data_IF_666886461844
#
_entry.id   IF_666886461844
#
_cell.length_a   1.000
_cell.length_b   1.000
_cell.length_c   1.000
_cell.angle_alpha   90.00
_cell.angle_beta   90.00
_cell.angle_gamma   90.00
#
_symmetry.space_group_name_H-M   'P 1'
#
loop_
_entity.id
_entity.type
_entity.pdbx_description
1 polymer ?
#
# COMPACT_ATOMS: atom_id res chain seq x y z
N UNK A 1 -19.60 10.94 -7.15
CA UNK A 1 -19.28 10.72 -8.45
C UNK A 1 -17.79 11.17 -8.98
N UNK A 2 -16.94 11.68 -8.09
CA UNK A 2 -15.56 12.09 -8.38
C UNK A 2 -14.17 11.03 -8.51
N UNK A 3 -14.72 9.86 -8.15
CA UNK A 3 -13.77 8.50 -8.09
C UNK A 3 -14.68 7.92 -9.37
N UNK A 4 -15.81 7.09 -8.70
CA UNK A 4 -16.46 6.08 -8.92
C UNK A 4 -16.75 6.32 -11.18
N UNK A 5 -16.65 7.83 -11.14
CA UNK A 5 -16.90 8.42 -12.67
C UNK A 5 -15.55 7.80 -13.45
N UNK A 6 -14.52 7.55 -12.78
CA UNK A 6 -13.08 7.22 -13.33
C UNK A 6 -12.89 5.47 -13.33
N UNK A 7 -13.86 4.93 -12.48
CA UNK A 7 -13.70 3.74 -12.52
C UNK A 7 -13.86 2.92 -14.06
N UNK A 8 -12.82 1.95 -14.17
CA UNK A 8 -12.69 1.08 -15.56
C UNK A 8 -14.01 0.22 -15.70
N UNK A 9 -14.86 0.20 -16.45
CA UNK A 9 -16.37 -0.60 -16.43
C UNK A 9 -15.99 -1.78 -16.66
N UNK A 10 -14.38 -2.76 -16.89
CA UNK A 10 -14.10 -4.01 -17.07
C UNK A 10 -13.76 -4.82 -15.43
N UNK A 11 -12.26 -3.69 -15.57
CA UNK A 11 -11.73 -4.48 -14.10
C UNK A 11 -11.70 -3.80 -13.02
N UNK A 12 -12.59 -2.78 -13.28
CA UNK A 12 -12.26 -1.71 -12.16
C UNK A 12 -11.57 -1.10 -11.76
N UNK A 13 -10.50 -1.07 -11.84
CA UNK A 13 -9.65 -0.65 -11.65
C UNK A 13 -9.64 1.18 -11.89
N UNK A 14 -8.82 2.22 -11.20
CA UNK A 14 -8.64 3.51 -11.22
C UNK A 14 -7.22 4.17 -12.02
N UNK A 15 -7.33 5.35 -12.82
CA UNK A 15 -6.33 5.65 -13.32
C UNK A 15 -5.55 6.55 -12.39
N UNK A 16 -4.33 6.86 -12.08
CA UNK A 16 -3.71 7.42 -11.17
C UNK A 16 -4.40 8.66 -11.24
N UNK A 17 -4.76 9.41 -12.83
CA UNK A 17 -5.06 10.81 -12.72
C UNK A 17 -5.75 10.72 -13.90
N UNK A 18 -6.27 12.01 -14.88
CA UNK A 18 -6.38 12.25 -15.92
C UNK A 18 -5.29 12.07 -17.36
N UNK A 19 -4.28 12.22 -16.87
CA UNK A 19 -2.93 12.15 -17.58
C UNK A 19 -2.18 11.30 -17.22
N UNK A 20 -1.97 10.21 -16.16
CA UNK A 20 -1.63 8.72 -16.25
C UNK A 20 -2.89 8.13 -15.57
N UNK A 21 -2.63 7.20 -17.07
CA UNK A 21 -3.68 6.25 -17.06
C UNK A 21 -3.52 4.89 -16.74
N UNK A 22 -2.16 4.63 -16.06
CA UNK A 22 -1.80 3.47 -15.07
C UNK A 22 -2.66 3.53 -13.98
N UNK A 23 -2.65 1.95 -13.26
CA UNK A 23 -3.11 1.68 -12.14
C UNK A 23 -2.03 1.33 -10.52
N UNK A 24 -2.26 2.64 -9.70
CA UNK A 24 -1.17 2.20 -9.00
C UNK A 24 -2.19 1.53 -7.72
N UNK A 25 -1.21 0.09 -6.96
CA UNK A 25 -1.94 -0.55 -6.18
C UNK A 25 -2.61 0.07 -5.34
N UNK A 26 -1.40 1.18 -4.88
CA UNK A 26 -1.05 1.93 -3.25
C UNK A 26 -2.62 3.22 -3.60
N UNK A 27 -3.05 3.45 -4.52
CA UNK A 27 -3.98 4.79 -5.46
C UNK A 27 -5.37 3.84 -5.42
N UNK A 28 -5.38 3.35 -6.17
CA UNK A 28 -6.02 2.21 -6.28
C UNK A 28 -7.14 2.07 -4.91
N UNK A 29 -6.36 1.61 -4.30
CA UNK A 29 -7.09 1.16 -2.41
C UNK A 29 -7.31 2.17 -1.53
N UNK A 30 -6.28 3.03 -1.89
CA UNK A 30 -6.57 4.15 -1.15
C UNK A 30 -8.25 5.12 -1.88
N UNK A 31 -7.89 5.06 -2.72
CA UNK A 31 -9.47 5.59 -3.14
C UNK A 31 -10.60 5.05 -2.80
N UNK A 32 -10.43 4.04 -3.32
CA UNK A 32 -11.57 2.76 -2.74
C UNK A 32 -12.36 2.40 -1.23
N UNK A 33 -11.52 3.12 -0.25
CA UNK A 33 -11.53 2.70 0.84
C UNK A 33 -12.75 4.36 1.30
N UNK A 34 -12.51 5.67 0.48
CA UNK A 34 -13.26 6.24 0.64
C UNK A 34 -15.19 6.04 0.13
N UNK A 35 -14.92 5.26 -0.79
CA UNK A 35 -16.57 4.82 -1.55
C UNK A 35 -16.87 3.58 -0.22
N UNK A 36 -15.88 2.63 0.55
CA UNK A 36 -16.30 1.85 1.52
C UNK A 36 -16.52 2.27 2.76
N UNK A 37 -16.05 3.52 3.36
CA UNK A 37 -16.54 4.13 4.49
C UNK A 37 -17.66 4.60 3.68
N UNK A 38 -18.19 5.31 2.60
CA UNK A 38 -19.67 5.96 2.36
C UNK A 38 -20.60 4.87 2.29
N UNK A 39 -20.25 2.99 1.67
CA UNK A 39 -21.25 2.51 1.50
C UNK A 39 -21.39 2.11 3.22
N UNK A 40 -20.71 2.08 3.89
CA UNK A 40 -20.71 1.85 5.84
C UNK A 40 -21.58 2.69 6.54
N UNK A 41 -21.48 3.89 6.01
CA UNK A 41 -22.10 5.00 6.57
C UNK A 41 -23.57 4.97 5.84
N UNK A 42 -23.84 4.61 4.28
CA UNK A 42 -24.88 4.26 4.19
C UNK A 42 -25.76 3.36 4.53
N UNK A 43 -25.05 2.27 4.78
CA UNK A 43 -25.70 1.00 5.86
C UNK A 43 -26.17 0.84 6.89
N UNK A 44 -25.02 2.00 7.74
CA UNK A 44 -26.01 1.81 9.00
C UNK A 44 -26.74 3.11 9.59
N UNK A 45 -27.00 3.88 7.88
CA UNK A 45 -28.17 4.80 8.43
C UNK A 45 -29.88 4.68 7.57
N UNK A 46 -29.17 3.37 6.72
CA UNK A 46 -30.80 2.62 5.75
C UNK A 46 -31.74 2.82 6.53
N UNK A 47 -32.43 3.79 6.55
CA UNK A 47 -34.16 4.06 7.41
C UNK A 47 -34.80 3.41 5.89
N UNK A 48 -34.55 3.88 5.04
CA UNK A 48 -35.07 3.37 3.67
C UNK A 48 -34.15 3.01 2.66
N UNK A 49 -35.16 2.30 1.72
CA UNK A 49 -34.50 1.23 0.69
C UNK A 49 -33.83 1.91 -0.33
N UNK A 50 -34.09 3.48 -0.72
CA UNK A 50 -33.03 4.23 -1.65
C UNK A 50 -31.89 3.80 -1.16
N UNK A 51 -31.77 3.99 0.35
CA UNK A 51 -30.04 4.25 0.92
C UNK A 51 -29.63 2.57 1.02
N UNK A 52 -30.04 1.86 1.00
CA UNK A 52 -29.91 0.27 1.04
C UNK A 52 -29.75 0.17 -0.36
N UNK A 53 -30.11 0.31 -1.40
CA UNK A 53 -29.97 0.06 -2.48
C UNK A 53 -28.26 0.81 -3.27
N UNK A 54 -28.21 2.39 -1.93
CA UNK A 54 -27.16 3.12 -2.38
C UNK A 54 -25.96 2.46 -2.08
N UNK A 55 -25.91 1.50 -0.49
CA UNK A 55 -25.24 1.13 0.34
C UNK A 55 -24.08 -0.27 -0.43
N UNK A 56 -25.30 -0.97 -1.45
CA UNK A 56 -24.87 -2.00 -2.23
C UNK A 56 -24.65 -1.69 -3.27
N UNK A 57 -24.67 -0.96 -4.58
CA UNK A 57 -23.66 -0.33 -6.04
C UNK A 57 -22.42 0.23 -4.77
N UNK A 58 -22.32 0.72 -3.87
CA UNK A 58 -21.41 1.78 -3.48
C UNK A 58 -20.36 0.26 -2.75
N UNK A 59 -20.73 -0.79 -2.52
CA UNK A 59 -20.37 -2.14 -2.01
C UNK A 59 -19.80 -3.00 -3.41
N UNK A 60 -20.64 -2.66 -4.33
CA UNK A 60 -19.98 -3.50 -5.54
C UNK A 60 -18.99 -3.05 -6.40
N UNK A 61 -19.12 -1.29 -6.74
CA UNK A 61 -18.42 -0.49 -6.49
C UNK A 61 -16.58 -0.99 -6.44
N UNK A 62 -16.37 -1.41 -4.80
CA UNK A 62 -15.32 -1.48 -3.93
C UNK A 62 -15.36 -2.78 -4.34
N UNK A 63 -15.83 -3.86 -4.36
CA UNK A 63 -15.38 -5.29 -4.74
C UNK A 63 -15.51 -5.62 -6.15
N UNK A 64 -15.34 -4.63 -6.92
CA UNK A 64 -15.11 -4.52 -8.31
C UNK A 64 -13.57 -4.34 -8.20
N UNK A 65 -12.98 -3.52 -7.93
CA UNK A 65 -11.39 -2.54 -7.64
C UNK A 65 -10.44 -3.44 -6.98
N UNK A 66 -11.04 -3.98 -5.68
CA UNK A 66 -10.55 -4.79 -5.21
C UNK A 66 -10.30 -6.48 -5.42
N UNK A 67 -11.46 -6.49 -6.53
CA UNK A 67 -10.76 -8.07 -7.30
C UNK A 67 -9.78 -7.72 -8.67
N UNK A 68 -10.15 -5.99 -9.41
CA UNK A 68 -9.39 -5.87 -10.57
C UNK A 68 -7.84 -5.91 -9.39
N UNK A 69 -7.20 -5.45 -8.64
CA UNK A 69 -6.14 -5.52 -8.38
C UNK A 69 -5.84 -7.09 -8.22
N UNK A 70 -6.31 -7.96 -7.20
CA UNK A 70 -6.13 -9.31 -7.13
C UNK A 70 -5.46 -9.82 -8.37
N UNK A 71 -6.86 -9.77 -9.74
CA UNK A 71 -6.49 -9.84 -10.92
C UNK A 71 -5.16 -9.79 -10.93
N UNK A 72 -4.76 -8.22 -11.13
CA UNK A 72 -3.19 -7.88 -11.40
C UNK A 72 -2.27 -8.89 -10.76
N UNK A 73 -2.36 -9.13 -9.44
CA UNK A 73 -1.45 -10.10 -9.05
C UNK A 73 -1.74 -11.19 -9.08
N UNK A 74 -2.83 -11.61 -9.74
CA UNK A 74 -2.53 -13.53 -10.12
C UNK A 74 -2.57 -13.25 -11.06
N UNK A 75 -1.76 -12.62 -12.42
CA UNK A 75 -0.74 -12.47 -13.48
C UNK A 75 0.71 -12.39 -13.23
N UNK A 76 0.86 -12.71 -12.22
CA UNK A 76 2.36 -12.75 -12.06
C UNK A 76 2.43 -13.50 -10.63
N UNK A 77 2.00 -14.68 -10.36
CA UNK A 77 1.76 -15.75 -9.51
C UNK A 77 3.47 -16.20 -9.64
N UNK A 78 4.21 -16.60 -11.05
CA UNK A 78 5.46 -16.69 -10.84
C UNK A 78 6.10 -15.91 -10.37
N UNK A 79 6.16 -14.74 -10.34
CA UNK A 79 7.20 -13.61 -9.43
C UNK A 79 6.69 -14.05 -7.91
N UNK A 80 5.01 -13.85 -7.74
CA UNK A 80 5.34 -14.51 -5.98
C UNK A 80 6.06 -15.64 -5.79
N UNK A 81 5.97 -16.64 -6.23
CA UNK A 81 6.22 -17.89 -6.09
C UNK A 81 8.33 -17.96 -6.27
N UNK A 82 8.88 -17.35 -7.20
CA UNK A 82 9.93 -16.79 -7.52
C UNK A 82 10.63 -16.22 -5.59
N UNK A 83 9.88 -14.95 -5.35
CA UNK A 83 10.18 -13.96 -4.42
C UNK A 83 10.00 -14.23 -2.96
N UNK A 84 9.63 -15.30 -2.85
CA UNK A 84 9.66 -16.65 -1.69
C UNK A 84 10.92 -16.69 -2.01
N UNK A 85 12.27 -16.87 -2.53
CA UNK A 85 13.68 -17.61 -2.36
C UNK A 85 14.37 -16.49 -2.73
N UNK A 86 14.22 -15.63 -3.78
CA UNK A 86 15.33 -14.72 -4.23
C UNK A 86 15.45 -13.42 -3.39
N UNK A 87 13.73 -13.11 -3.03
CA UNK A 87 13.57 -11.47 -2.50
C UNK A 87 14.20 -9.94 -3.48
N UNK A 88 14.14 -10.54 -4.43
CA UNK A 88 15.27 -9.87 -5.62
C UNK A 88 13.58 -9.07 -6.16
N UNK A 89 14.78 -7.26 -6.45
CA UNK A 89 13.47 -6.01 -7.23
C UNK A 89 12.80 -7.06 -9.05
N UNK A 90 13.53 -8.02 -9.39
CA UNK A 90 13.14 -8.40 -10.81
C UNK A 90 12.06 -9.55 -10.67
N UNK A 91 12.01 -10.04 -9.49
CA UNK A 91 11.42 -11.26 -9.10
C UNK A 91 10.03 -10.46 -8.55
N UNK A 92 9.98 -9.20 -8.16
CA UNK A 92 9.05 -8.78 -7.83
C UNK A 92 7.54 -8.63 -7.90
N UNK A 93 6.54 -8.38 -7.34
CA UNK A 93 5.45 -7.40 -8.07
C UNK A 93 5.15 -6.27 -8.74
N UNK A 94 4.30 -6.13 -9.81
CA UNK A 94 4.81 -4.78 -10.09
C UNK A 94 3.80 -3.73 -9.34
N UNK A 95 3.86 -2.74 -9.02
CA UNK A 95 3.17 -1.57 -8.46
C UNK A 95 2.21 -1.17 -9.33
N UNK A 96 2.20 -1.10 -10.48
CA UNK A 96 1.31 -0.51 -11.03
C UNK A 96 0.91 -1.10 -12.72
N UNK A 97 -0.30 -0.80 -13.36
CA UNK A 97 -0.97 -1.95 -14.27
C UNK A 97 -1.69 -0.92 -15.11
N UNK A 98 -1.94 -1.65 -16.32
CA UNK A 98 -2.84 -0.81 -17.22
C UNK A 98 -4.38 -1.25 -16.80
N UNK A 99 -5.05 0.16 -16.47
CA UNK A 99 -6.21 -0.03 -16.08
C UNK A 99 -7.43 -1.05 -16.85
N UNK A 100 -7.03 -1.05 -17.86
CA UNK A 100 -8.34 -1.73 -18.85
C UNK A 100 -7.76 -3.36 -19.32
N UNK A 101 -6.55 -3.65 -18.60
CA UNK A 101 -6.34 -5.11 -19.27
C UNK A 101 -5.68 -5.69 -18.28
N UNK A 102 -5.32 -5.14 -16.66
CA UNK A 102 -4.70 -5.25 -16.04
C UNK A 102 -3.13 -6.07 -16.17
N UNK A 103 -2.54 -5.73 -17.38
CA UNK A 103 -1.33 -5.92 -17.45
C UNK A 103 -0.26 -5.17 -17.18
N UNK A 104 1.20 -5.59 -16.65
CA UNK A 104 2.41 -4.59 -16.96
C UNK A 104 2.40 -3.18 -17.59
N UNK A 105 2.71 -2.74 -17.39
CA UNK A 105 2.78 -1.39 -18.44
C UNK A 105 4.10 -0.94 -18.78
N UNK A 106 5.48 -1.21 -17.90
CA UNK A 106 7.01 -1.32 -17.62
C UNK A 106 7.55 -2.42 -18.17
N UNK A 107 8.36 -2.81 -18.29
CA UNK A 107 9.93 -3.50 -17.75
C UNK A 107 10.14 -3.53 -16.38
N UNK A 108 10.24 -5.11 -15.74
CA UNK A 108 10.74 -5.40 -14.42
C UNK A 108 12.12 -4.42 -13.72
N UNK A 109 13.11 -3.83 -14.72
CA UNK A 109 13.93 -3.08 -14.21
C UNK A 109 13.72 -1.13 -14.85
N UNK A 110 12.55 -1.13 -15.15
CA UNK A 110 12.10 0.51 -15.96
C UNK A 110 11.18 1.26 -14.38
N UNK A 111 11.32 0.47 -13.36
CA UNK A 111 10.46 1.40 -12.72
C UNK A 111 11.09 0.78 -11.09
N UNK A 112 10.44 1.28 -9.69
CA UNK A 112 10.15 0.91 -8.79
C UNK A 112 9.29 0.18 -8.08
N UNK A 113 9.62 -0.67 -8.57
CA UNK A 113 8.05 -2.13 -8.42
C UNK A 113 8.08 -2.73 -7.06
N UNK A 114 9.18 -2.60 -6.36
CA UNK A 114 9.17 -3.58 -5.14
C UNK A 114 9.06 -2.22 -4.15
N UNK A 115 7.69 -2.68 -3.94
CA UNK A 115 6.86 -1.59 -3.08
C UNK A 115 6.20 -2.76 -2.25
N UNK A 116 6.37 -2.94 -0.94
CA UNK A 116 5.94 -3.67 -0.10
C UNK A 116 4.72 -3.51 0.91
N UNK A 117 5.15 -1.65 0.83
CA UNK A 117 4.15 -1.28 1.11
C UNK A 117 2.57 -1.61 0.60
N UNK A 118 2.55 -1.38 -0.95
CA UNK A 118 1.56 -0.90 -1.25
C UNK A 118 0.72 -2.67 -1.90
N UNK A 119 1.75 -3.30 -1.49
CA UNK A 119 0.91 -5.19 -1.19
C UNK A 119 0.44 -5.05 0.30
N UNK A 120 1.44 -4.59 1.04
CA UNK A 120 0.25 -5.07 2.35
C UNK A 120 -1.16 -4.34 2.58
N UNK A 121 -0.71 -2.88 1.85
CA UNK A 121 -1.89 -2.13 2.04
C UNK A 121 -3.06 -2.67 1.30
N UNK A 122 -2.73 -3.28 0.49
CA UNK A 122 -4.21 -3.95 -0.47
C UNK A 122 -4.32 -5.04 0.65
N UNK A 123 -3.69 -6.26 1.04
CA UNK A 123 -4.12 -7.14 2.24
C UNK A 123 -4.57 -7.00 3.35
N UNK A 124 -3.75 -5.16 3.66
CA UNK A 124 -4.51 -4.79 4.97
C UNK A 124 -6.19 -4.30 5.11
N UNK A 125 -6.44 -3.80 3.46
CA UNK A 125 -7.96 -3.17 3.65
C UNK A 125 -8.98 -4.58 2.76
N UNK A 126 -7.97 -5.54 1.76
CA UNK A 126 -8.81 -7.06 2.05
C UNK A 126 -9.21 -7.43 3.35
N UNK A 127 -8.54 -7.28 4.53
CA UNK A 127 -8.98 -8.00 5.49
C UNK A 127 -10.30 -7.06 6.38
N UNK A 128 -9.88 -5.91 6.13
CA UNK A 128 -10.64 -5.11 6.66
C UNK A 128 -12.38 -5.10 5.86
N UNK A 129 -11.83 -4.85 4.81
CA UNK A 129 -13.36 -5.11 4.14
C UNK A 129 -14.19 -6.66 4.14
N UNK A 130 -13.37 -7.53 4.30
CA UNK A 130 -13.88 -8.70 4.36
C UNK A 130 -14.69 -9.21 5.69
N UNK A 131 -14.01 -8.55 6.91
CA UNK A 131 -14.36 -8.55 8.00
C UNK A 131 -15.58 -7.43 8.12
N UNK A 132 -15.86 -6.89 7.56
CA UNK A 132 -17.21 -5.82 7.14
C UNK A 132 -18.37 -6.36 6.45
N UNK A 133 -18.35 -7.55 5.79
CA UNK A 133 -18.98 -8.59 5.13
C UNK A 133 -19.06 -8.41 3.77
N UNK A 134 -17.74 -7.96 3.20
CA UNK A 134 -17.75 -7.92 1.52
C UNK A 134 -16.90 -9.44 1.28
N UNK A 135 -17.75 -9.75 0.09
CA UNK A 135 -17.37 -10.69 -0.66
C UNK A 135 -16.30 -10.73 -1.48
N UNK A 136 -14.95 -10.66 -1.52
CA UNK A 136 -14.27 -10.39 -2.17
C UNK A 136 -13.15 -11.58 -3.28
N UNK A 137 -12.98 -12.78 -1.86
CA UNK A 137 -12.30 -13.92 -2.29
C UNK A 137 -13.22 -15.17 -3.03
N UNK A 138 -13.52 -15.51 -3.81
CA UNK A 138 -14.32 -16.41 -4.67
C UNK A 138 -13.82 -17.73 -4.09
N UNK A 139 -12.69 -17.98 -4.64
CA UNK A 139 -12.48 -19.48 -4.70
C UNK A 139 -11.36 -19.89 -3.94
N UNK A 140 -11.14 -21.46 -3.73
CA UNK A 140 -10.16 -21.50 -2.91
C UNK A 140 -8.64 -21.21 -3.48
N UNK A 141 -8.54 -21.11 -4.62
CA UNK A 141 -7.10 -21.06 -5.74
C UNK A 141 -7.06 -19.06 -4.82
N UNK A 142 -7.90 -18.10 -5.37
CA UNK A 142 -7.59 -16.98 -4.38
C UNK A 142 -7.57 -17.05 -3.03
N UNK A 143 -7.93 -17.77 -2.20
CA UNK A 143 -7.53 -17.95 -0.71
C UNK A 143 -5.75 -18.71 -0.57
N UNK A 144 -5.39 -19.06 -1.40
CA UNK A 144 -3.67 -19.98 -1.46
C UNK A 144 -3.26 -18.88 -2.18
N UNK A 145 -3.60 -17.81 -3.12
CA UNK A 145 -2.95 -16.64 -3.30
C UNK A 145 -2.67 -15.19 -2.41
N UNK A 146 -3.85 -15.58 -1.83
CA UNK A 146 -3.91 -14.22 -0.41
C UNK A 146 -2.54 -14.85 0.39
N UNK A 147 -2.30 -16.10 1.45
CA UNK A 147 -1.96 -16.58 1.94
C UNK A 147 -0.14 -16.77 1.39
N UNK A 148 -0.27 -17.08 0.19
CA UNK A 148 1.21 -16.69 -0.81
C UNK A 148 1.41 -15.17 -0.79
N UNK A 149 0.82 -14.15 -0.60
CA UNK A 149 1.49 -12.64 -0.88
C UNK A 149 1.60 -12.49 1.01
N UNK A 150 0.71 -13.10 2.03
CA UNK A 150 1.20 -13.14 3.59
C UNK A 150 2.64 -13.65 3.38
N UNK A 151 3.34 -14.45 2.97
CA UNK A 151 4.68 -15.18 2.78
C UNK A 151 5.73 -14.20 2.15
N UNK A 152 4.73 -13.25 0.84
CA UNK A 152 5.90 -12.21 0.62
C UNK A 152 5.91 -10.74 1.32
N UNK A 153 5.30 -10.57 2.09
CA UNK A 153 5.25 -9.69 3.21
C UNK A 153 5.73 -9.93 4.03
N UNK A 154 5.86 -10.98 4.77
CA UNK A 154 6.40 -11.43 6.03
C UNK A 154 8.16 -10.78 6.18
N UNK A 155 8.52 -11.01 5.48
CA UNK A 155 10.03 -10.25 5.53
C UNK A 155 10.05 -9.39 5.70
N UNK A 156 9.33 -8.27 5.72
CA UNK A 156 9.65 -7.23 5.44
C UNK A 156 10.39 -6.32 6.23
N UNK A 157 10.81 -7.10 7.30
CA UNK A 157 11.74 -6.40 8.38
C UNK A 157 13.17 -6.26 7.62
N UNK A 158 13.48 -7.24 6.77
CA UNK A 158 14.26 -7.72 5.88
C UNK A 158 14.47 -7.27 4.52
N UNK A 159 13.83 -6.58 4.06
CA UNK A 159 13.63 -6.77 2.44
C UNK A 159 13.65 -4.93 2.15
N UNK A 160 14.99 -4.76 1.84
CA UNK A 160 14.98 -3.31 1.52
C UNK A 160 14.27 -3.24 -0.16
N UNK A 161 13.12 -2.06 0.44
CA UNK A 161 12.08 -1.83 -1.15
C UNK A 161 12.21 -0.65 -1.77
N UNK A 162 11.46 -0.09 -2.71
CA UNK A 162 11.52 1.36 -3.37
C UNK A 162 10.37 2.33 -1.98
N UNK A 163 9.80 1.98 -1.00
CA UNK A 163 9.39 2.34 -0.25
C UNK A 163 7.85 3.02 -1.31
N UNK A 164 6.87 3.96 -0.36
CA UNK A 164 5.98 4.03 -1.16
C UNK A 164 6.42 5.47 -1.60
N UNK A 165 7.30 6.17 -1.57
CA UNK A 165 7.57 7.35 -2.81
C UNK A 165 8.34 6.94 -3.83
N UNK A 166 8.16 5.27 -4.41
CA UNK A 166 8.65 4.79 -5.52
C UNK A 166 10.27 4.77 -5.51
N UNK A 167 10.66 5.31 -4.89
CA UNK A 167 12.46 5.60 -4.78
C UNK A 167 13.65 5.25 -4.41
N UNK A 168 12.85 4.26 -3.09
CA UNK A 168 14.31 3.36 -2.48
C UNK A 168 14.53 4.98 -1.23
N UNK A 169 15.99 4.92 -1.95
CA UNK A 169 16.91 5.53 -0.73
C UNK A 169 16.72 6.80 -1.35
N UNK A 170 16.59 8.18 -0.38
CA UNK A 170 16.99 9.49 -0.72
C UNK A 170 17.28 9.95 -1.57
N UNK A 171 18.34 9.38 -2.44
CA UNK A 171 19.00 9.71 -3.22
C UNK A 171 18.61 9.47 -4.97
N UNK A 172 17.34 8.66 -4.51
CA UNK A 172 16.65 7.91 -6.03
C UNK A 172 17.51 7.95 -6.88
N UNK A 173 18.54 6.73 -6.86
CA UNK A 173 19.48 5.69 -7.32
C UNK A 173 19.22 4.33 -8.17
N UNK A 174 17.63 4.10 -7.82
CA UNK A 174 17.30 2.80 -7.51
C UNK A 174 17.83 1.93 -7.48
N UNK A 175 18.50 2.62 -5.68
CA UNK A 175 18.80 1.87 -5.06
C UNK A 175 17.65 1.49 -3.75
N UNK A 176 17.23 0.27 -3.45
CA UNK A 176 16.18 -0.23 -2.09
C UNK A 176 16.89 -0.20 -1.22
N UNK A 177 16.05 0.42 -0.16
CA UNK A 177 16.38 0.67 1.99
C UNK A 177 15.50 -0.19 2.17
N UNK A 178 15.88 -0.54 3.65
CA UNK A 178 14.60 -0.80 4.66
C UNK A 178 13.61 0.49 4.71
N UNK A 179 12.64 0.55 4.65
CA UNK A 179 11.72 1.31 4.83
C UNK A 179 10.62 1.42 6.03
N UNK A 180 10.55 2.33 7.21
CA UNK A 180 9.35 2.18 8.32
C UNK A 180 8.34 1.88 7.62
N UNK A 181 7.84 2.66 6.72
CA UNK A 181 6.43 2.85 6.24
C UNK A 181 6.04 1.39 6.02
N UNK A 182 6.87 0.67 5.22
CA UNK A 182 6.91 -0.55 4.25
C UNK A 182 6.17 -1.78 5.33
N UNK A 183 7.14 -1.68 6.73
CA UNK A 183 7.35 -2.63 7.52
C UNK A 183 5.86 -2.71 8.55
N UNK A 184 5.58 -1.31 8.95
CA UNK A 184 4.75 -1.12 9.60
C UNK A 184 3.36 -1.29 8.81
N UNK A 185 3.18 -1.26 7.64
CA UNK A 185 1.94 -1.61 6.73
C UNK A 185 1.87 -2.97 6.68
N UNK A 186 2.96 -3.86 6.33
CA UNK A 186 3.24 -5.06 6.55
C UNK A 186 2.39 -5.87 7.74
N UNK A 187 3.38 -5.12 9.23
CA UNK A 187 2.72 -5.63 10.80
C UNK A 187 1.23 -5.40 10.44
N UNK A 188 0.35 -4.55 10.26
CA UNK A 188 -0.45 -3.80 10.20
C UNK A 188 -1.47 -5.33 9.94
N UNK A 189 -0.79 -5.70 8.34
CA UNK A 189 -1.73 -6.18 7.36
C UNK A 189 -1.66 -8.09 7.75
N UNK A 190 -0.48 -8.51 7.86
CA UNK A 190 -0.24 -9.75 9.17
C UNK A 190 -1.48 -9.75 10.16
N UNK A 191 -1.34 -8.90 11.19
CA UNK A 191 -2.26 -8.69 12.27
C UNK A 191 -3.36 -9.04 11.82
N UNK A 192 -3.79 -7.94 10.92
CA UNK A 192 -5.39 -7.97 10.73
C UNK A 192 -5.47 -9.57 9.71
N UNK A 193 -5.02 -9.96 9.41
CA UNK A 193 -5.42 -11.12 8.77
C UNK A 193 -4.96 -12.99 9.01
N UNK A 194 -4.28 -13.08 10.14
CA UNK A 194 -4.00 -13.55 11.06
C UNK A 194 -5.54 -14.02 11.58
N UNK A 195 -5.61 -15.66 10.73
CA UNK A 195 -6.77 -16.35 11.93
C UNK A 195 -8.37 -15.79 10.82
N UNK A 196 -7.86 -14.96 9.76
CA UNK A 196 -9.16 -14.50 8.82
C UNK A 196 -9.66 -15.14 8.28
N UNK A 197 -11.08 -15.51 8.30
CA UNK A 197 -11.58 -16.57 7.44
C UNK A 197 -11.99 -15.87 5.92
N UNK A 198 -11.73 -15.99 4.57
CA UNK A 198 -11.59 -14.90 3.55
C UNK A 198 -13.04 -15.12 2.82
N UNK A 199 -13.67 -15.91 3.26
CA UNK A 199 -14.71 -16.14 2.86
C UNK A 199 -16.11 -15.78 3.94
N UNK A 200 -15.83 -14.93 4.57
CA UNK A 200 -16.19 -14.19 5.69
C UNK A 200 -17.29 -15.34 6.62
N UNK A 201 -18.61 -15.25 7.18
CA UNK A 201 -18.85 -16.11 8.28
C UNK A 201 -19.65 -17.02 7.26
N UNK A 202 -18.94 -17.36 6.22
CA UNK A 202 -19.64 -18.62 5.00
C UNK A 202 -18.82 -19.24 5.21
N UNK A 203 -17.12 -19.28 5.67
CA UNK A 203 -16.04 -20.23 5.20
C UNK A 203 -16.28 -21.06 6.34
N UNK A 204 -15.57 -22.15 5.36
CA UNK A 204 -14.96 -23.44 6.05
C UNK A 204 -13.31 -23.01 6.40
N UNK A 205 -12.75 -23.97 7.69
CA UNK A 205 -11.81 -23.82 8.06
C UNK A 205 -10.79 -24.03 6.89
N UNK A 206 -10.90 -24.09 5.43
CA UNK A 206 -9.72 -23.96 4.38
C UNK A 206 -9.68 -23.24 4.12
N UNK A 207 -10.41 -21.96 4.24
CA UNK A 207 -10.59 -20.85 4.12
C UNK A 207 -9.80 -19.54 5.10
N UNK A 208 -9.39 -20.18 5.78
CA UNK A 208 -8.67 -19.40 7.30
C UNK A 208 -7.27 -19.10 6.89
N UNK A 209 -6.69 -17.87 6.56
CA UNK A 209 -5.18 -17.67 6.54
C UNK A 209 -4.61 -17.28 7.60
N UNK A 210 -2.92 -17.54 7.72
CA UNK A 210 -2.32 -17.91 9.49
C UNK A 210 -0.71 -16.92 8.88
N UNK A 211 -0.43 -16.28 9.82
CA UNK A 211 0.47 -14.87 9.89
C UNK A 211 1.56 -16.02 10.79
N UNK A 212 3.00 -15.87 10.79
CA UNK A 212 3.91 -16.26 11.73
C UNK A 212 3.53 -14.76 12.94
N UNK A 213 3.94 -15.70 13.87
CA UNK A 213 3.42 -14.61 15.32
C UNK A 213 5.42 -13.94 15.21
N UNK A 214 6.30 -15.05 15.14
CA UNK A 214 7.71 -14.23 14.81
C UNK A 214 7.58 -13.30 14.36
N UNK A 215 6.96 -13.28 13.08
CA UNK A 215 7.75 -12.38 12.16
C UNK A 215 6.84 -10.89 12.48
N UNK A 216 5.51 -10.91 12.69
CA UNK A 216 5.02 -10.11 13.58
C UNK A 216 5.68 -9.02 14.30
N UNK A 217 6.35 -9.99 15.49
CA UNK A 217 7.50 -9.38 16.38
C UNK A 217 8.67 -8.86 16.49
N UNK A 218 9.36 -9.74 14.99
CA UNK A 218 10.83 -8.56 14.75
C UNK A 218 10.20 -7.64 13.53
N UNK A 219 8.74 -7.37 12.81
CA UNK A 219 8.43 -5.91 12.36
C UNK A 219 8.54 -5.08 13.94
N UNK A 220 8.21 -5.16 14.89
CA UNK A 220 7.46 -4.51 15.90
C UNK A 220 9.07 -3.97 16.94
N UNK A 221 10.15 -5.02 16.83
CA UNK A 221 11.22 -4.87 17.05
C UNK A 221 11.95 -4.09 16.46
N UNK A 222 12.09 -4.07 15.10
CA UNK A 222 12.25 -3.19 14.16
C UNK A 222 11.91 -1.79 14.06
N UNK A 223 10.79 -1.59 13.97
CA UNK A 223 9.93 -0.66 13.97
C UNK A 223 10.28 0.55 15.61
N UNK A 224 9.80 -0.37 16.55
CA UNK A 224 10.67 0.49 17.87
C UNK A 224 11.79 0.97 17.92
N UNK A 225 12.69 0.24 17.08
CA UNK A 225 14.20 0.54 17.50
C UNK A 225 15.21 1.73 15.91
N UNK A 226 13.54 1.79 15.11
CA UNK A 226 13.79 2.91 13.71
C UNK A 226 13.44 3.74 13.64
N UNK A 227 12.20 4.16 14.16
CA UNK A 227 11.63 5.38 14.90
C UNK A 227 12.22 6.21 15.62
N UNK A 228 12.36 7.71 15.30
CA UNK A 228 11.56 8.19 14.10
C UNK A 228 11.89 8.16 12.72
N UNK A 229 13.20 7.65 12.62
CA UNK A 229 13.61 7.83 11.42
C UNK A 229 12.82 6.99 10.43
N UNK A 230 13.01 7.32 9.42
CA UNK A 230 12.35 6.45 8.00
C UNK A 230 12.97 5.48 7.85
N UNK A 231 13.83 5.42 7.33
CA UNK A 231 15.26 4.92 7.00
C UNK A 231 16.78 5.11 7.25
N UNK A 232 17.57 4.27 6.43
CA UNK A 232 19.24 4.43 6.63
C UNK A 232 19.27 6.53 5.95
N UNK A 233 18.86 6.70 4.99
CA UNK A 233 18.75 7.74 4.14
C UNK A 233 17.71 8.62 4.81
N UNK A 234 16.68 8.47 4.73
CA UNK A 234 15.89 9.33 5.41
C UNK A 234 15.50 9.81 6.47
N UNK A 235 16.14 10.46 7.17
CA UNK A 235 16.07 11.32 8.58
C UNK A 235 14.49 10.91 9.21
N UNK A 236 13.50 11.68 8.50
CA UNK A 236 12.34 11.78 8.65
C UNK A 236 11.26 12.04 7.36
N UNK A 237 10.38 10.99 7.20
CA UNK A 237 9.28 10.89 6.17
C UNK A 237 7.86 11.18 6.74
N UNK A 238 6.85 11.86 5.58
CA UNK A 238 5.35 11.81 6.33
C UNK A 238 5.03 10.86 5.84
N UNK A 239 5.21 9.67 5.00
CA UNK A 239 4.41 8.22 4.97
C UNK A 239 5.02 7.55 6.49
N UNK A 240 5.29 7.79 7.55
CA UNK A 240 5.22 7.37 8.57
C UNK A 240 3.64 7.51 9.10
N UNK A 241 2.86 8.37 9.33
CA UNK A 241 1.87 8.63 9.53
C UNK A 241 1.12 7.81 9.36
N UNK A 242 0.69 7.31 8.31
CA UNK A 242 0.22 6.02 7.60
C UNK A 242 0.49 4.99 8.58
N UNK A 243 1.78 4.36 9.38
CA UNK A 243 1.98 3.42 10.06
C UNK A 243 1.46 3.75 11.47
N UNK A 244 1.64 5.03 11.91
CA UNK A 244 1.20 5.40 13.23
C UNK A 244 -0.09 6.36 13.66
N UNK A 245 -0.83 6.22 12.31
CA UNK A 245 -2.13 6.52 12.48
C UNK A 245 -3.12 5.86 11.45
N UNK A 246 -4.40 6.27 11.37
CA UNK A 246 -5.16 5.68 9.85
C UNK A 246 -4.37 5.57 8.92
N UNK A 247 -4.01 4.48 8.22
CA UNK A 247 -5.41 3.09 8.43
C UNK A 247 -4.05 1.84 9.27
N UNK A 248 -2.89 2.15 9.28
CA UNK A 248 -2.17 1.02 10.25
C UNK A 248 -2.42 0.72 11.69
N UNK A 249 -2.08 1.90 12.19
CA UNK A 249 -2.06 1.85 13.59
C UNK A 249 -0.61 0.81 13.96
N UNK A 250 -0.09 0.71 13.52
CA UNK A 250 1.23 -0.39 13.82
C UNK A 250 1.97 -0.40 14.82
N UNK A 251 2.28 1.02 15.77
CA UNK A 251 3.40 1.40 16.83
C UNK A 251 2.36 1.53 17.73
N UNK A 252 2.40 0.59 18.87
CA UNK A 252 1.65 0.43 20.28
C UNK A 252 2.20 1.61 21.19
N UNK A 253 3.05 1.91 21.26
CA UNK A 253 4.28 3.07 22.37
C UNK A 253 4.21 4.19 21.87
N UNK A 254 2.64 4.87 22.52
CA UNK A 254 2.78 6.21 22.32
C UNK A 254 3.31 7.49 22.82
N UNK A 255 4.74 6.75 23.48
CA UNK A 255 5.93 7.67 23.84
C UNK A 255 6.48 8.22 22.25
N UNK A 256 6.80 6.64 21.56
CA UNK A 256 7.19 6.69 19.84
C UNK A 256 6.76 7.51 19.31
N UNK A 257 5.31 6.93 19.41
CA UNK A 257 3.84 7.51 18.34
C UNK A 257 4.56 9.07 18.20
N UNK A 258 4.18 9.75 19.65
CA UNK A 258 4.48 11.19 19.76
C UNK A 258 5.29 12.00 19.47
N UNK A 259 6.69 11.44 19.92
CA UNK A 259 7.72 12.29 19.63
C UNK A 259 8.06 11.73 18.03
N UNK A 260 7.77 10.57 17.15
CA UNK A 260 7.80 10.44 15.62
C UNK A 260 6.95 11.64 15.45
N UNK A 261 5.82 11.76 15.53
CA UNK A 261 4.80 12.68 15.35
C UNK A 261 5.53 14.18 15.32
N UNK A 262 5.53 14.63 16.26
CA UNK A 262 6.18 15.44 16.90
C UNK A 262 7.71 15.96 15.82
N UNK A 263 8.66 15.15 15.58
CA UNK A 263 9.62 14.93 14.22
C UNK A 263 9.24 15.50 12.74
N UNK A 264 8.15 14.46 12.88
CA UNK A 264 7.50 14.76 11.34
C UNK A 264 6.93 16.45 11.46
N UNK A 265 6.09 16.92 12.38
CA UNK A 265 5.59 18.58 12.35
C UNK A 265 6.17 19.12 12.41
N UNK A 266 7.44 19.35 13.14
CA UNK A 266 8.78 20.17 13.18
C UNK A 266 9.79 20.39 11.86
N UNK A 267 9.44 19.04 11.24
CA UNK A 267 10.61 19.42 9.89
C UNK A 267 9.64 19.28 9.48
N UNK A 268 8.43 17.97 8.82
CA UNK A 268 8.16 18.82 7.08
C UNK A 268 6.58 19.70 7.01
N UNK A 269 5.88 19.98 8.15
CA UNK A 269 5.23 20.76 7.90
C UNK A 269 5.52 22.33 7.56
N UNK A 270 5.04 22.39 6.59
CA UNK A 270 4.78 23.64 5.83
C UNK A 270 3.37 24.41 5.71
N UNK A 271 3.48 25.63 5.13
CA UNK A 271 2.44 26.09 4.93
C UNK A 271 1.02 25.75 4.28
N UNK A 272 1.01 24.62 3.89
CA UNK A 272 0.12 23.76 3.24
C UNK A 272 -0.40 22.47 3.53
N UNK A 273 0.96 21.78 4.48
CA UNK A 273 1.04 20.59 4.74
C UNK A 273 2.17 19.64 4.95
N UNK A 274 2.39 18.85 5.32
CA UNK A 274 3.45 18.06 5.37
C UNK A 274 4.02 17.74 3.74
N UNK A 275 5.29 18.32 3.63
CA UNK A 275 6.28 17.75 2.24
C UNK A 275 6.23 16.35 2.97
N UNK A 276 6.68 15.67 2.03
CA UNK A 276 6.88 13.80 1.78
C UNK A 276 8.34 13.56 2.72
N UNK A 277 9.59 14.29 2.46
CA UNK A 277 10.65 13.98 3.33
C UNK A 277 11.87 14.81 2.76
N UNK A 278 12.74 15.57 3.57
CA UNK A 278 13.92 16.66 3.06
C UNK A 278 14.55 16.48 2.19
N UNK A 279 14.61 17.21 1.31
CA UNK A 279 15.67 17.77 0.33
C UNK A 279 14.98 16.67 -1.08
N UNK A 280 13.33 16.28 -0.86
CA UNK A 280 12.56 15.83 -1.81
C UNK A 280 12.58 17.12 -2.93
N UNK A 281 13.27 16.25 -4.01
CA UNK A 281 13.31 17.20 -5.72
C UNK A 281 11.49 16.93 -6.45
N UNK A 282 10.83 16.35 -6.23
CA UNK A 282 9.93 15.73 -7.04
C UNK A 282 8.88 17.00 -7.41
N UNK A 283 8.62 16.64 -8.42
CA UNK A 283 7.81 18.38 -9.38
C UNK A 283 8.07 19.08 -8.79
N UNK A 284 9.32 19.59 -8.25
CA UNK A 284 9.48 20.81 -8.09
C UNK A 284 10.33 21.34 -9.75
N UNK A 285 10.31 22.94 -9.73
CA UNK A 285 11.22 23.33 -10.65
C UNK A 285 12.52 22.75 -10.70
N UNK A 286 13.26 22.50 -10.40
CA UNK A 286 14.64 22.04 -10.58
C UNK A 286 14.75 20.83 -10.77
N UNK A 287 13.78 19.60 -10.62
CA UNK A 287 13.63 18.59 -10.94
C UNK A 287 13.59 18.20 -12.43
N UNK A 288 14.78 17.41 -13.23
CA UNK A 288 15.08 17.07 -14.52
C UNK A 288 13.35 16.63 -14.72
N UNK A 289 12.36 16.71 -15.53
CA UNK A 289 11.41 15.40 -15.54
C UNK A 289 11.41 14.50 -16.65
N UNK A 290 12.75 14.49 -17.32
CA UNK A 290 12.97 13.59 -18.46
C UNK A 290 13.65 12.26 -17.89
N UNK A 291 14.15 12.53 -16.61
CA UNK A 291 14.53 11.43 -15.88
C UNK A 291 14.31 10.37 -14.59
N UNK A 292 14.12 9.51 -14.36
CA UNK A 292 13.84 8.45 -13.65
C UNK A 292 14.34 9.15 -12.41
N UNK A 293 15.77 8.67 -12.40
CA UNK A 293 16.85 8.93 -10.94
C UNK A 293 17.56 9.83 -10.84
N UNK A 294 18.01 10.79 -9.84
CA UNK A 294 18.70 12.02 -9.69
C UNK A 294 20.52 11.72 -10.29
N UNK A 295 20.50 12.90 -10.31
CA UNK A 295 22.38 12.69 -9.98
C UNK A 295 22.99 12.90 -8.66
N UNK A 296 24.22 12.56 -8.35
CA UNK A 296 24.39 12.55 -7.25
C UNK A 296 24.90 13.52 -6.78
N UNK A 297 24.84 15.15 -7.18
CA UNK A 297 25.15 16.05 -6.96
C UNK A 297 23.41 16.96 -6.49
N UNK A 298 22.55 16.00 -6.52
CA UNK A 298 21.07 17.13 -6.97
C UNK A 298 20.44 17.27 -5.52
N UNK A 299 20.33 16.56 -4.77
CA UNK A 299 20.22 16.53 -3.05
C UNK A 299 19.69 17.90 -2.99
N UNK A 300 21.12 18.53 -2.81
CA UNK A 300 21.64 19.81 -2.45
C UNK A 300 21.00 20.88 -2.86
N UNK A 301 20.64 20.60 -4.25
CA UNK A 301 19.77 21.49 -4.56
C UNK A 301 17.96 21.37 -4.59
N UNK A 302 17.71 20.94 -3.97
CA UNK A 302 16.25 20.44 -3.52
C UNK A 302 16.48 20.94 -1.77
N UNK A 303 17.43 21.46 -1.31
CA UNK A 303 17.27 21.93 0.40
C UNK A 303 16.54 23.37 0.33
N UNK A 304 15.51 23.55 0.98
CA UNK A 304 14.91 24.36 1.22
C UNK A 304 13.95 25.27 -0.16
N UNK A 305 13.31 23.84 -0.78
CA UNK A 305 12.92 24.70 -1.79
C UNK A 305 11.30 24.56 -1.55
N UNK A 306 10.70 23.87 -0.49
CA UNK A 306 9.67 23.95 0.28
C UNK A 306 9.11 24.65 1.30
#
# INVERSE_FOLDING_TARGET
>A
QTILQHQDPVTGLLPGSTDQPDAWVRDNVYSIVSVWALSLAYRKNADRDEDKAKAYELEQSVVKLMRGVLQCIMRQLDKVEKFKYSRSTSDSLHAKYNTRTCAPVVGDDEWGHLQVDATSLFLLFLAQMTASGLHIIYTQDEVDVVQNLMFYIEAAYKVADYGMWERGDKTNQGITEINASSIGTAKAALEALDELNLFGAKGGPGSVVHALADDIQHCQSILTSMLPRASISKEVDAGILAILTYPAFAVEDMSIVNMTKEEIISKLQGRYGCCRFLRDGHKTPKEDPNRLYYESAELKLFENIE
#
